data_IF_013035593487
#
_entry.id   IF_013035593487
#
_cell.length_a   1.000
_cell.length_b   1.000
_cell.length_c   1.000
_cell.angle_alpha   90.00
_cell.angle_beta   90.00
_cell.angle_gamma   90.00
#
_symmetry.space_group_name_H-M   'P 1'
#
loop_
_entity.id
_entity.type
_entity.pdbx_description
1 polymer ?
#
# COMPACT_ATOMS: atom_id res chain seq x y z
N UNK A 1 51.20 -18.73 -16.27
CA UNK A 1 50.95 -17.27 -16.09
C UNK A 1 49.16 -16.77 -16.80
N UNK A 2 48.46 -16.55 -16.30
CA UNK A 2 47.07 -15.87 -16.85
C UNK A 2 46.38 -15.69 -15.47
N UNK A 3 46.55 -14.08 -15.39
CA UNK A 3 45.85 -13.07 -14.45
C UNK A 3 44.25 -12.59 -15.12
N UNK A 4 43.32 -12.63 -14.74
CA UNK A 4 42.25 -12.04 -15.00
C UNK A 4 41.39 -11.59 -13.87
N UNK A 5 41.43 -9.96 -13.85
CA UNK A 5 41.30 -9.32 -12.70
C UNK A 5 40.36 -8.37 -13.75
N UNK A 6 38.93 -7.94 -13.18
CA UNK A 6 38.35 -6.16 -13.46
C UNK A 6 36.94 -6.68 -13.59
N UNK A 7 36.13 -6.47 -12.29
CA UNK A 7 35.60 -5.54 -11.63
C UNK A 7 34.57 -4.82 -13.29
N UNK A 8 33.45 -4.92 -13.24
CA UNK A 8 32.41 -3.81 -13.88
C UNK A 8 31.88 -2.89 -12.54
N UNK A 9 31.90 -1.45 -13.87
CA UNK A 9 31.89 -0.13 -13.36
C UNK A 9 30.60 -0.06 -13.81
N UNK A 10 29.58 0.62 -12.93
CA UNK A 10 28.25 1.94 -13.50
C UNK A 10 28.83 3.22 -14.32
N UNK A 11 28.81 3.18 -15.38
CA UNK A 11 28.35 4.69 -15.61
C UNK A 11 27.73 4.29 -16.93
N UNK A 12 26.63 4.90 -17.57
CA UNK A 12 25.97 5.88 -18.56
C UNK A 12 24.76 5.56 -18.84
N UNK A 13 23.71 6.75 -18.41
CA UNK A 13 22.78 6.99 -19.33
C UNK A 13 22.29 8.16 -18.90
N UNK A 14 22.54 8.94 -18.57
CA UNK A 14 22.35 10.75 -18.19
C UNK A 14 22.50 11.68 -19.46
N UNK A 15 21.78 12.48 -19.79
CA UNK A 15 21.85 13.32 -21.11
C UNK A 15 21.22 12.60 -22.18
N UNK A 16 20.08 13.25 -22.93
CA UNK A 16 19.96 14.23 -23.43
C UNK A 16 18.52 14.47 -24.07
N UNK A 17 17.42 15.45 -23.98
CA UNK A 17 17.04 16.66 -24.93
C UNK A 17 16.10 17.44 -24.37
N UNK A 18 16.39 18.45 -24.09
CA UNK A 18 15.41 19.93 -23.60
C UNK A 18 15.46 20.57 -25.23
N UNK A 19 14.41 20.47 -25.90
CA UNK A 19 14.47 21.76 -26.64
C UNK A 19 12.86 21.71 -27.48
N UNK A 20 11.51 22.33 -26.96
CA UNK A 20 10.69 23.09 -28.00
C UNK A 20 10.29 24.13 -27.05
N UNK A 21 11.16 25.14 -27.11
CA UNK A 21 10.43 26.34 -26.68
C UNK A 21 9.35 27.19 -28.09
N UNK A 22 8.25 26.89 -27.74
CA UNK A 22 6.95 28.20 -28.53
C UNK A 22 7.07 29.56 -27.27
N UNK A 23 6.76 30.52 -27.94
CA UNK A 23 7.16 31.69 -27.06
C UNK A 23 5.57 32.34 -28.26
N UNK A 24 4.13 32.61 -27.52
CA UNK A 24 3.48 33.55 -27.42
C UNK A 24 2.71 33.96 -26.37
N UNK A 25 2.60 34.65 -25.54
CA UNK A 25 2.36 36.37 -26.19
C UNK A 25 0.23 36.78 -25.62
N UNK A 26 0.62 37.65 -24.49
CA UNK A 26 -0.22 38.87 -24.46
C UNK A 26 -1.48 38.33 -23.97
N UNK A 27 -2.28 38.46 -22.98
CA UNK A 27 -3.68 39.31 -23.03
C UNK A 27 -4.43 39.18 -21.60
N UNK A 28 -4.36 40.19 -21.10
CA UNK A 28 -5.65 40.10 -19.78
C UNK A 28 -6.76 39.38 -19.85
N UNK A 29 -7.37 38.96 -18.64
CA UNK A 29 -8.70 39.15 -18.60
C UNK A 29 -9.14 37.75 -17.51
N UNK A 30 -9.62 38.63 -16.42
CA UNK A 30 -10.95 37.85 -15.55
C UNK A 30 -10.78 36.39 -14.53
N UNK A 31 -10.60 36.42 -13.31
CA UNK A 31 -10.80 35.66 -12.07
C UNK A 31 -12.42 34.67 -12.20
N UNK A 32 -13.19 33.67 -11.60
CA UNK A 32 -12.45 32.20 -10.71
C UNK A 32 -13.06 31.31 -11.35
N UNK A 33 -12.61 29.85 -10.78
CA UNK A 33 -12.84 28.41 -10.56
C UNK A 33 -14.18 27.87 -11.37
N UNK A 34 -14.46 26.83 -11.49
CA UNK A 34 -13.77 25.40 -10.23
C UNK A 34 -13.59 24.39 -11.61
N UNK A 35 -13.45 22.70 -11.33
CA UNK A 35 -13.82 21.79 -12.06
C UNK A 35 -13.05 21.41 -13.09
N UNK A 36 -12.14 20.32 -13.21
CA UNK A 36 -12.45 18.85 -13.54
C UNK A 36 -11.80 17.76 -12.94
N UNK A 37 -12.08 17.12 -11.43
CA UNK A 37 -11.34 15.97 -11.65
C UNK A 37 -12.60 14.90 -12.24
N UNK A 38 -11.83 13.83 -13.49
CA UNK A 38 -11.81 12.76 -13.82
C UNK A 38 -10.69 11.63 -13.62
N UNK A 39 -10.83 10.95 -12.87
CA UNK A 39 -10.54 9.76 -12.68
C UNK A 39 -11.43 8.59 -12.67
N UNK A 40 -11.58 8.31 -13.96
CA UNK A 40 -12.40 6.92 -14.51
C UNK A 40 -12.85 6.05 -13.11
N UNK A 41 -14.01 6.55 -12.73
CA UNK A 41 -14.99 4.84 -12.38
C UNK A 41 -14.45 3.79 -13.14
N UNK A 42 -13.86 2.69 -12.96
CA UNK A 42 -13.76 1.55 -13.86
C UNK A 42 -14.43 0.45 -12.60
N UNK A 43 -15.81 -0.10 -13.27
CA UNK A 43 -16.38 -1.25 -13.28
C UNK A 43 -16.42 -1.63 -11.80
N UNK A 44 -17.45 -1.63 -10.95
CA UNK A 44 -18.20 -2.36 -10.03
C UNK A 44 -19.46 -2.55 -10.24
N UNK A 45 -19.31 -3.98 -11.02
CA UNK A 45 -20.95 -4.49 -11.40
C UNK A 45 -20.50 -5.61 -11.05
N UNK A 46 -19.44 -6.42 -10.09
CA UNK A 46 -20.34 -7.80 -9.79
C UNK A 46 -19.67 -8.20 -8.53
N UNK A 47 -19.22 -7.32 -7.81
CA UNK A 47 -18.61 -7.94 -6.35
C UNK A 47 -20.16 -7.98 -5.72
N UNK A 48 -20.08 -8.70 -4.91
CA UNK A 48 -21.08 -8.68 -3.49
C UNK A 48 -20.88 -8.20 -2.72
N UNK A 49 -21.95 -7.78 -1.93
CA UNK A 49 -21.62 -6.29 -1.10
C UNK A 49 -21.12 -6.57 -0.13
N UNK A 50 -20.02 -5.90 0.42
CA UNK A 50 -19.67 -5.87 1.75
C UNK A 50 -20.23 -6.65 3.00
N UNK A 51 -19.58 -7.70 3.59
CA UNK A 51 -19.93 -7.68 4.67
C UNK A 51 -19.07 -7.24 5.59
N UNK A 52 -19.69 -6.74 6.25
CA UNK A 52 -18.69 -5.84 7.56
C UNK A 52 -18.64 -6.55 8.77
N UNK A 53 -19.26 -7.29 9.22
CA UNK A 53 -19.40 -8.34 10.06
C UNK A 53 -17.76 -9.10 10.26
N UNK A 54 -16.92 -9.59 9.02
CA UNK A 54 -15.54 -10.13 8.91
C UNK A 54 -14.43 -9.08 9.76
N UNK A 55 -14.74 -7.56 10.01
CA UNK A 55 -14.34 -6.48 10.42
C UNK A 55 -14.08 -7.12 12.22
N UNK A 56 -15.12 -7.16 12.63
CA UNK A 56 -15.30 -7.81 14.01
C UNK A 56 -15.13 -9.71 14.39
N UNK A 57 -14.73 -10.52 13.34
CA UNK A 57 -13.92 -11.44 13.34
C UNK A 57 -12.47 -11.69 14.07
N UNK A 58 -12.20 -12.92 14.87
CA UNK A 58 -10.80 -12.51 15.24
C UNK A 58 -9.86 -13.05 13.95
N UNK A 59 -8.67 -12.02 14.07
CA UNK A 59 -7.71 -12.82 12.99
C UNK A 59 -6.67 -14.21 13.66
N UNK A 60 -6.58 -15.25 12.57
CA UNK A 60 -6.04 -16.60 13.59
C UNK A 60 -4.35 -16.17 13.14
N UNK A 61 -3.67 -15.73 14.30
CA UNK A 61 -2.62 -15.48 13.98
C UNK A 61 -0.96 -16.73 14.94
N UNK A 62 -1.96 -17.93 14.96
CA UNK A 62 -1.11 -19.09 15.64
C UNK A 62 -0.17 -19.36 14.07
N UNK A 63 -0.43 -19.22 12.44
CA UNK A 63 0.51 -19.00 11.65
C UNK A 63 0.34 -17.52 10.90
N UNK A 64 1.98 -17.86 10.15
CA UNK A 64 1.70 -16.78 8.65
C UNK A 64 0.81 -17.03 7.64
N UNK A 65 0.25 -18.06 7.72
CA UNK A 65 -0.29 -18.35 6.27
C UNK A 65 -2.28 -18.08 6.77
N UNK A 66 -2.22 -18.60 7.81
CA UNK A 66 -3.50 -18.77 8.69
C UNK A 66 -4.45 -17.18 8.16
N UNK A 67 -2.85 -15.85 9.08
CA UNK A 67 -3.55 -14.90 9.09
C UNK A 67 -3.55 -14.03 8.02
N UNK A 68 -2.95 -14.82 6.87
CA UNK A 68 -3.02 -14.37 5.53
C UNK A 68 -5.04 -14.36 5.10
N UNK A 69 -4.63 -15.78 4.51
CA UNK A 69 -5.93 -16.31 4.94
C UNK A 69 -7.14 -15.88 5.86
N UNK A 70 -6.91 -15.19 6.15
CA UNK A 70 -8.09 -14.00 6.95
C UNK A 70 -8.20 -12.89 6.68
N UNK A 71 -6.96 -12.36 6.08
CA UNK A 71 -6.87 -10.81 5.29
C UNK A 71 -7.00 -11.05 4.32
N UNK A 72 -6.74 -11.85 3.11
CA UNK A 72 -7.56 -12.18 1.71
C UNK A 72 -9.06 -12.34 2.11
N UNK A 73 -10.07 -12.62 3.46
CA UNK A 73 -11.10 -12.83 3.51
C UNK A 73 -11.65 -11.42 3.70
N UNK A 74 -11.27 -10.48 4.44
CA UNK A 74 -11.30 -9.60 5.08
C UNK A 74 -11.49 -8.93 3.77
N UNK A 75 -10.72 -8.76 2.78
CA UNK A 75 -10.63 -7.80 1.23
C UNK A 75 -11.56 -8.64 0.51
N UNK A 76 -11.98 -9.99 0.28
CA UNK A 76 -13.16 -10.57 -0.53
C UNK A 76 -14.79 -9.90 0.04
N UNK A 77 -14.72 -9.82 1.66
CA UNK A 77 -15.73 -9.91 2.05
C UNK A 77 -15.69 -8.19 2.61
N UNK A 78 -15.05 -7.91 3.64
CA UNK A 78 -15.15 -6.34 4.09
C UNK A 78 -14.75 -5.51 2.67
N UNK A 79 -14.22 -5.63 1.57
CA UNK A 79 -14.23 -5.10 -0.01
C UNK A 79 -12.05 -4.43 0.43
N UNK A 80 -11.78 -4.03 -0.53
CA UNK A 80 -10.67 -3.20 -0.47
C UNK A 80 -10.34 -2.40 0.39
N UNK A 81 -11.17 -1.45 0.75
CA UNK A 81 -10.48 -0.42 1.50
C UNK A 81 -10.37 -0.56 2.79
N UNK A 82 -11.08 -1.64 3.43
CA UNK A 82 -10.88 -2.07 4.41
C UNK A 82 -9.65 -3.14 4.95
N UNK A 83 -8.94 -3.85 3.43
CA UNK A 83 -7.79 -4.43 3.28
C UNK A 83 -6.98 -3.56 3.27
N UNK A 84 -6.75 -2.52 2.96
CA UNK A 84 -5.70 -1.74 2.58
C UNK A 84 -5.16 -0.79 3.99
N UNK A 85 -6.73 -0.69 4.68
CA UNK A 85 -6.35 0.07 5.74
C UNK A 85 -5.77 -0.70 6.95
N UNK A 86 -6.18 -1.70 6.63
CA UNK A 86 -5.62 -3.17 7.81
C UNK A 86 -4.33 -2.91 7.63
N UNK A 87 -4.03 -3.36 6.09
CA UNK A 87 -2.86 -3.73 5.67
C UNK A 87 -1.22 -2.41 5.77
N UNK A 88 -2.03 -1.26 5.67
CA UNK A 88 -1.40 -0.02 6.42
C UNK A 88 -0.76 -0.35 7.53
N UNK A 89 -1.56 -0.60 8.76
CA UNK A 89 -1.05 -0.85 10.19
C UNK A 89 0.03 -2.08 10.02
N UNK A 90 -0.64 -2.97 9.52
CA UNK A 90 0.45 -4.33 9.54
C UNK A 90 2.11 -3.83 8.47
N UNK A 91 2.08 -2.85 7.79
CA UNK A 91 3.09 -2.81 7.14
C UNK A 91 3.81 -1.56 7.74
N UNK A 92 3.17 -0.86 8.43
CA UNK A 92 3.72 0.18 9.71
C UNK A 92 4.51 -0.42 10.69
N UNK A 93 3.55 -1.53 11.47
CA UNK A 93 4.38 -2.59 12.42
C UNK A 93 5.81 -2.80 12.17
N UNK A 94 5.71 -3.72 11.27
CA UNK A 94 6.90 -4.12 10.86
C UNK A 94 7.86 -3.40 10.17
N UNK A 95 7.69 -2.63 10.00
CA UNK A 95 8.79 -1.76 9.72
C UNK A 95 9.20 -0.81 11.00
N UNK A 96 8.37 0.04 11.64
CA UNK A 96 8.36 1.17 13.18
C UNK A 96 8.55 0.25 14.33
N UNK A 97 7.75 -0.65 14.19
CA UNK A 97 7.73 -1.36 15.83
C UNK A 97 8.98 -2.39 15.87
N UNK A 98 10.14 -1.70 16.58
CA UNK A 98 11.25 -2.30 17.28
C UNK A 98 11.20 -3.29 18.12
N UNK A 99 10.38 -3.60 18.77
CA UNK A 99 10.02 -4.96 19.30
C UNK A 99 9.66 -6.19 18.43
N UNK A 100 8.77 -6.11 17.23
CA UNK A 100 8.90 -6.97 16.64
C UNK A 100 10.15 -7.44 15.25
N UNK A 101 11.33 -6.21 15.16
CA UNK A 101 12.21 -6.20 14.51
C UNK A 101 12.06 -6.66 13.22
N UNK A 102 10.69 -6.16 11.87
CA UNK A 102 11.03 -7.04 10.90
C UNK A 102 10.45 -8.63 10.95
N UNK A 103 10.28 -9.16 12.09
CA UNK A 103 9.27 -10.12 11.89
C UNK A 103 7.83 -10.74 11.88
N UNK A 104 7.67 -11.31 11.01
CA UNK A 104 6.23 -11.18 10.10
C UNK A 104 5.54 -12.12 11.49
N UNK A 105 5.91 -13.58 11.74
CA UNK A 105 5.51 -15.04 12.41
C UNK A 105 5.30 -13.88 14.06
N UNK A 106 6.36 -12.95 14.28
CA UNK A 106 6.20 -12.46 15.90
C UNK A 106 4.93 -11.36 15.73
N UNK A 107 4.93 -10.91 14.39
CA UNK A 107 3.94 -9.70 14.39
C UNK A 107 2.30 -10.40 14.25
N UNK A 108 2.11 -11.61 13.83
CA UNK A 108 1.37 -12.09 13.60
C UNK A 108 0.31 -12.79 14.64
N UNK A 109 1.47 -13.31 15.21
CA UNK A 109 1.10 -13.92 16.82
C UNK A 109 0.95 -12.83 18.05
N UNK A 110 1.37 -11.52 17.93
CA UNK A 110 0.61 -10.46 18.69
C UNK A 110 -0.83 -9.97 18.19
N UNK A 111 -1.06 -10.65 17.36
CA UNK A 111 -2.52 -9.93 16.52
C UNK A 111 -3.42 -11.18 16.77
N UNK A 112 -3.04 -12.07 17.33
CA UNK A 112 -3.45 -13.42 17.49
C UNK A 112 -5.18 -13.39 18.20
N UNK A 113 -6.01 -13.25 18.10
CA UNK A 113 -7.50 -13.49 18.92
C UNK A 113 -7.98 -11.99 18.66
N UNK A 114 -7.17 -10.84 17.56
CA UNK A 114 -7.76 -9.85 17.99
C UNK A 114 -8.29 -9.08 16.59
N UNK A 115 -9.83 -8.72 16.59
CA UNK A 115 -10.51 -8.34 15.02
C UNK A 115 -9.55 -7.41 14.98
N UNK A 116 -9.84 -7.47 13.28
CA UNK A 116 -9.23 -6.36 12.37
C UNK A 116 -9.34 -4.51 12.87
N UNK A 117 -10.91 -4.49 13.31
CA UNK A 117 -10.94 -3.25 13.62
C UNK A 117 -10.41 -2.84 15.04
N UNK A 118 -9.95 -3.86 16.18
CA UNK A 118 -9.01 -3.54 17.26
C UNK A 118 -7.80 -3.86 16.25
N UNK A 119 -7.30 -4.06 15.44
CA UNK A 119 -5.70 -3.84 14.80
C UNK A 119 -5.68 -2.62 14.73
N UNK A 120 -6.77 -2.19 13.91
CA UNK A 120 -6.70 -0.64 13.02
C UNK A 120 -6.66 0.39 14.42
N UNK A 121 -7.28 -0.30 15.55
CA UNK A 121 -7.40 0.96 16.76
C UNK A 121 -6.19 0.83 17.64
N UNK A 122 -5.34 -0.10 17.33
CA UNK A 122 -3.59 -0.22 17.96
C UNK A 122 -2.93 0.77 17.76
N UNK A 123 -2.53 1.46 19.29
CA UNK A 123 -1.39 2.40 18.90
C UNK A 123 0.27 2.03 18.39
N UNK A 124 0.56 2.68 17.41
CA UNK A 124 1.57 2.13 16.60
C UNK A 124 3.22 2.66 17.68
N UNK A 125 4.01 1.78 17.61
CA UNK A 125 4.81 1.36 18.59
C UNK A 125 6.26 1.13 17.88
#
# INVERSE_FOLDING_TARGET
MTTFSATRPYAAFLATLIAVVALAACGKTTDPDPTASETTASSAADAPPPNPAIMDEPMDGSSVEAFEENLQAVREQAGQAAYDQLKRVIQYSMTYDLSIRGNKAKLYKRYDGKTPNEILQMPMR
#
